data_IF_852863933309
#
_entry.id   IF_852863933309
#
_cell.length_a   1.000
_cell.length_b   1.000
_cell.length_c   1.000
_cell.angle_alpha   90.00
_cell.angle_beta   90.00
_cell.angle_gamma   90.00
#
_symmetry.space_group_name_H-M   'P 1'
#
loop_
_entity.id
_entity.type
_entity.pdbx_description
1 polymer ?
#
# COMPACT_ATOMS: atom_id res chain seq x y z
N UNK A 1 -29.99 10.98 -3.00
CA UNK A 1 -30.20 11.13 -4.21
C UNK A 1 -28.57 10.97 -5.15
N UNK A 2 -28.21 10.37 -5.70
CA UNK A 2 -26.86 10.17 -6.32
C UNK A 2 -26.98 10.77 -7.33
N UNK A 3 -26.14 11.89 -7.76
CA UNK A 3 -25.88 13.13 -8.71
C UNK A 3 -24.73 13.28 -9.28
N UNK A 4 -24.49 12.68 -10.27
CA UNK A 4 -22.69 12.40 -10.45
C UNK A 4 -22.24 13.93 -11.07
N UNK A 5 -23.20 14.82 -11.86
CA UNK A 5 -22.73 15.79 -12.34
C UNK A 5 -22.77 17.08 -10.82
N UNK A 6 -22.65 16.60 -9.61
CA UNK A 6 -22.82 17.47 -8.70
C UNK A 6 -21.30 17.73 -8.56
N UNK A 7 -20.57 16.12 -8.59
CA UNK A 7 -19.59 15.47 -7.83
C UNK A 7 -18.70 15.92 -9.07
N UNK A 8 -18.49 15.62 -10.09
CA UNK A 8 -18.14 16.47 -11.38
C UNK A 8 -17.64 17.64 -11.78
N UNK A 9 -18.46 18.67 -11.19
CA UNK A 9 -18.34 20.07 -10.97
C UNK A 9 -19.02 19.92 -12.85
N UNK A 10 -19.39 19.47 -13.55
CA UNK A 10 -20.43 19.52 -14.67
C UNK A 10 -19.19 19.24 -15.45
N UNK A 11 -18.27 18.51 -15.39
CA UNK A 11 -16.93 18.84 -16.37
C UNK A 11 -16.88 17.45 -16.51
N UNK A 12 -17.59 16.22 -16.54
CA UNK A 12 -17.14 14.84 -17.40
C UNK A 12 -16.57 14.94 -18.65
N UNK A 13 -16.22 15.94 -19.15
CA UNK A 13 -15.47 15.80 -20.83
C UNK A 13 -14.19 15.56 -20.48
N UNK A 14 -13.58 16.26 -19.05
CA UNK A 14 -12.04 16.08 -18.96
C UNK A 14 -11.15 14.98 -18.44
N UNK A 15 -12.37 14.16 -17.81
CA UNK A 15 -12.87 12.70 -18.05
C UNK A 15 -12.11 11.42 -18.91
N UNK A 16 -10.95 10.56 -18.92
CA UNK A 16 -11.07 9.28 -19.36
C UNK A 16 -12.34 8.53 -19.15
N UNK A 17 -12.74 7.63 -19.97
CA UNK A 17 -13.86 6.73 -19.86
C UNK A 17 -13.75 6.12 -18.72
N UNK A 18 -12.60 5.21 -18.65
CA UNK A 18 -12.32 4.19 -17.36
C UNK A 18 -11.87 5.05 -16.11
N UNK A 19 -11.52 6.01 -15.94
CA UNK A 19 -11.79 6.83 -14.72
C UNK A 19 -12.87 7.56 -14.16
N UNK A 20 -13.62 7.75 -15.51
CA UNK A 20 -14.94 8.17 -14.76
C UNK A 20 -15.44 7.51 -14.38
N UNK A 21 -15.73 5.94 -14.60
CA UNK A 21 -16.71 5.04 -14.17
C UNK A 21 -15.77 4.61 -12.64
N UNK A 22 -14.92 4.16 -12.72
CA UNK A 22 -14.29 4.05 -11.62
C UNK A 22 -14.36 5.56 -10.14
N UNK A 23 -14.78 6.92 -11.22
CA UNK A 23 -14.86 7.85 -9.89
C UNK A 23 -16.63 7.56 -9.14
N UNK A 24 -17.62 7.54 -10.58
CA UNK A 24 -18.62 7.47 -10.61
C UNK A 24 -18.86 5.68 -9.28
N UNK A 25 -18.09 4.79 -9.50
CA UNK A 25 -18.47 3.64 -8.68
C UNK A 25 -18.16 3.75 -7.29
N UNK A 26 -17.05 4.96 -7.24
CA UNK A 26 -16.19 5.45 -5.62
C UNK A 26 -17.67 6.29 -5.12
N UNK A 27 -17.81 6.86 -5.53
CA UNK A 27 -19.07 8.39 -5.11
C UNK A 27 -20.55 7.19 -5.11
N UNK A 28 -20.29 6.44 -5.97
CA UNK A 28 -21.83 6.15 -5.43
C UNK A 28 -22.22 4.94 -4.43
N UNK A 29 -20.73 4.37 -4.04
CA UNK A 29 -20.50 3.55 -2.93
C UNK A 29 -20.45 4.54 -1.36
N UNK A 30 -19.76 5.91 -1.51
CA UNK A 30 -19.84 6.56 -0.34
C UNK A 30 -21.39 7.13 -0.36
N UNK A 31 -21.96 7.23 -1.29
CA UNK A 31 -23.60 7.77 -1.03
C UNK A 31 -24.78 6.74 -0.43
N UNK A 32 -24.34 5.26 -1.13
CA UNK A 32 -25.37 3.99 -0.65
C UNK A 32 -24.48 3.12 -0.15
N UNK A 33 -24.67 2.90 1.05
CA UNK A 33 -23.69 1.82 1.89
C UNK A 33 -24.56 0.36 1.72
N UNK A 34 -25.15 -0.11 1.09
CA UNK A 34 -25.65 -1.30 0.98
C UNK A 34 -26.43 -1.78 -0.49
N UNK A 35 -25.74 -0.98 -1.16
CA UNK A 35 -25.63 -1.32 -2.59
C UNK A 35 -24.67 -1.96 -2.66
N UNK A 36 -24.09 -2.87 -3.72
CA UNK A 36 -22.87 -3.37 -4.97
C UNK A 36 -21.89 -2.17 -5.26
N UNK A 37 -22.97 -1.35 -5.67
CA UNK A 37 -22.11 -0.24 -6.46
C UNK A 37 -21.21 -0.60 -7.61
N UNK A 38 -21.30 -2.08 -7.93
CA UNK A 38 -20.51 -2.29 -9.13
C UNK A 38 -21.02 -2.69 -10.60
N UNK A 39 -20.52 -2.10 -11.99
CA UNK A 39 -21.08 -2.09 -13.39
C UNK A 39 -20.28 -3.41 -13.33
N UNK A 40 -21.38 -4.02 -13.90
CA UNK A 40 -21.27 -5.81 -14.21
C UNK A 40 -21.33 -6.83 -12.71
N UNK A 41 -22.15 -6.00 -11.90
CA UNK A 41 -22.76 -7.05 -11.02
C UNK A 41 -23.75 -8.43 -11.63
N UNK A 42 -23.78 -9.42 -10.93
CA UNK A 42 -25.29 -10.18 -11.57
C UNK A 42 -26.89 -9.87 -11.86
N UNK A 43 -27.05 -8.53 -10.95
CA UNK A 43 -27.62 -7.31 -10.79
C UNK A 43 -28.41 -7.55 -12.46
N UNK A 44 -29.83 -7.43 -12.39
CA UNK A 44 -30.66 -6.87 -13.71
C UNK A 44 -30.02 -5.36 -14.19
N UNK A 45 -30.19 -5.55 -15.71
CA UNK A 45 -30.06 -3.82 -15.93
C UNK A 45 -30.50 -2.45 -15.14
N UNK A 46 -32.08 -2.82 -14.41
CA UNK A 46 -32.48 -2.17 -13.84
C UNK A 46 -31.70 -1.51 -12.01
N UNK A 47 -31.18 -2.63 -11.89
CA UNK A 47 -30.14 -2.00 -10.98
C UNK A 47 -28.64 -1.64 -10.74
N UNK A 48 -28.93 -1.46 -11.97
CA UNK A 48 -27.10 -0.94 -12.22
C UNK A 48 -27.11 0.81 -12.26
N UNK A 49 -26.24 1.66 -11.52
CA UNK A 49 -26.18 3.02 -10.78
C UNK A 49 -26.19 3.64 -12.33
N UNK A 50 -25.44 3.50 -13.32
CA UNK A 50 -25.04 3.76 -14.80
C UNK A 50 -25.81 3.35 -15.64
N UNK A 51 -26.60 3.80 -17.03
CA UNK A 51 -26.89 3.50 -17.92
C UNK A 51 -26.06 4.28 -18.85
N UNK A 52 -25.51 3.59 -20.59
CA UNK A 52 -24.66 4.19 -21.66
C UNK A 52 -25.95 4.44 -22.75
N UNK A 53 -25.69 5.91 -23.45
CA UNK A 53 -26.17 6.13 -25.07
C UNK A 53 -25.31 7.16 -25.44
N UNK A 54 -25.16 5.93 -26.53
CA UNK A 54 -25.05 6.95 -27.88
C UNK A 54 -24.91 7.86 -28.45
N UNK A 55 -23.92 9.24 -28.84
CA UNK A 55 -24.28 10.14 -29.38
C UNK A 55 -24.79 10.15 -30.77
N UNK A 56 -26.01 10.59 -31.19
CA UNK A 56 -26.82 10.16 -32.66
C UNK A 56 -26.10 11.01 -33.64
N UNK A 57 -25.53 11.63 -33.66
CA UNK A 57 -24.67 12.73 -34.50
C UNK A 57 -23.76 11.99 -34.95
N UNK A 58 -23.57 12.57 -36.60
CA UNK A 58 -22.32 11.60 -37.64
C UNK A 58 -21.20 12.54 -37.50
N UNK A 59 -21.20 13.69 -36.58
CA UNK A 59 -20.15 14.87 -36.99
C UNK A 59 -18.88 14.33 -35.93
N UNK A 60 -17.77 14.62 -36.31
CA UNK A 60 -16.36 14.13 -35.77
C UNK A 60 -16.34 14.52 -34.55
N UNK A 61 -16.18 13.71 -33.62
CA UNK A 61 -16.29 14.13 -31.48
C UNK A 61 -14.91 13.45 -31.84
N UNK A 62 -13.95 14.72 -30.56
CA UNK A 62 -12.40 14.22 -30.34
C UNK A 62 -12.53 13.99 -29.08
N UNK A 63 -13.61 13.73 -28.35
CA UNK A 63 -13.49 13.08 -26.68
C UNK A 63 -14.50 12.09 -26.74
N UNK A 64 -14.24 11.21 -26.06
CA UNK A 64 -15.33 9.66 -25.28
C UNK A 64 -16.30 9.93 -24.92
N UNK A 65 -16.36 10.69 -23.87
CA UNK A 65 -17.48 11.03 -22.92
C UNK A 65 -17.88 12.46 -23.37
N UNK A 66 -19.44 12.75 -23.59
CA UNK A 66 -19.58 14.14 -23.99
C UNK A 66 -20.53 14.64 -22.71
N UNK A 67 -21.57 14.18 -22.13
CA UNK A 67 -22.44 14.73 -21.10
C UNK A 67 -22.48 13.52 -19.93
N UNK A 68 -23.00 14.23 -19.10
CA UNK A 68 -23.85 13.22 -18.30
C UNK A 68 -25.42 14.08 -17.74
N UNK A 69 -26.36 12.69 -18.05
CA UNK A 69 -27.85 13.44 -17.53
C UNK A 69 -28.42 12.64 -16.78
N UNK A 70 -29.27 12.51 -15.94
CA UNK A 70 -30.51 11.72 -15.09
C UNK A 70 -31.17 11.16 -16.30
N UNK A 71 -31.36 9.75 -15.88
CA UNK A 71 -32.19 9.19 -16.71
C UNK A 71 -33.43 9.62 -16.56
N UNK A 72 -34.02 9.75 -18.02
CA UNK A 72 -35.86 10.36 -17.54
C UNK A 72 -36.45 9.05 -17.20
N UNK A 73 -36.23 7.83 -17.48
CA UNK A 73 -37.22 6.75 -16.98
C UNK A 73 -36.84 6.60 -15.40
N UNK A 74 -35.32 6.20 -15.05
CA UNK A 74 -35.15 6.18 -13.72
C UNK A 74 -34.38 6.83 -13.28
N UNK A 75 -34.96 7.80 -12.29
CA UNK A 75 -34.18 9.10 -11.62
C UNK A 75 -32.82 8.47 -10.76
N UNK A 76 -32.78 7.34 -10.22
CA UNK A 76 -32.18 7.06 -9.58
C UNK A 76 -30.60 6.51 -10.49
N UNK A 77 -30.91 6.63 -11.41
CA UNK A 77 -29.65 6.44 -12.37
C UNK A 77 -29.17 7.76 -13.28
N UNK A 78 -27.96 7.25 -13.38
CA UNK A 78 -27.40 8.34 -14.30
C UNK A 78 -26.97 7.89 -16.12
N UNK A 79 -27.18 8.52 -16.76
CA UNK A 79 -26.88 8.04 -17.94
C UNK A 79 -25.73 8.86 -18.94
N UNK A 80 -24.86 8.31 -19.33
CA UNK A 80 -23.58 9.06 -19.41
C UNK A 80 -23.86 8.77 -21.34
N UNK A 81 -23.40 9.99 -21.88
CA UNK A 81 -23.60 10.39 -23.62
C UNK A 81 -22.21 9.97 -23.62
N UNK A 82 -22.10 9.13 -25.14
CA UNK A 82 -20.36 8.94 -25.37
C UNK A 82 -20.99 9.12 -27.03
N UNK A 83 -19.33 9.27 -26.92
CA UNK A 83 -19.21 9.44 -28.52
C UNK A 83 -18.04 8.36 -28.91
N UNK A 84 -17.73 7.03 -27.86
CA UNK A 84 -16.66 6.34 -28.69
C UNK A 84 -17.25 5.21 -29.24
N UNK A 85 -16.41 4.10 -29.18
CA UNK A 85 -17.20 3.08 -30.11
C UNK A 85 -18.72 2.36 -29.54
N UNK A 86 -19.73 1.77 -30.60
CA UNK A 86 -20.82 1.37 -29.97
C UNK A 86 -21.50 1.18 -31.07
N UNK A 87 -22.69 0.67 -31.25
CA UNK A 87 -23.53 0.07 -31.89
C UNK A 87 -23.99 1.06 -33.34
N UNK A 88 -24.50 2.40 -33.05
CA UNK A 88 -24.75 3.42 -34.08
C UNK A 88 -23.84 5.08 -33.41
N UNK A 89 -24.01 5.86 -34.53
CA UNK A 89 -23.56 7.18 -34.21
C UNK A 89 -21.91 7.14 -35.12
N UNK A 90 -21.08 8.15 -34.99
CA UNK A 90 -19.75 8.13 -35.53
C UNK A 90 -18.98 6.96 -35.63
N UNK A 91 -18.91 6.62 -34.65
CA UNK A 91 -17.98 5.50 -33.97
C UNK A 91 -18.87 3.55 -34.58
N UNK A 92 -19.97 4.22 -34.76
CA UNK A 92 -20.50 2.57 -34.61
C UNK A 92 -20.50 1.22 -35.44
N UNK A 93 -20.47 0.74 -35.07
CA UNK A 93 -20.07 -0.68 -36.12
C UNK A 93 -21.14 -1.03 -37.26
N UNK A 94 -22.53 -0.42 -37.04
CA UNK A 94 -24.06 -0.44 -37.52
C UNK A 94 -23.86 0.22 -39.06
N UNK A 95 -23.82 0.26 -40.40
CA UNK A 95 -23.99 1.09 -41.16
C UNK A 95 -24.81 2.27 -40.63
N UNK A 96 -23.94 3.84 -41.48
CA UNK A 96 -24.73 4.86 -41.31
C UNK A 96 -25.97 5.20 -41.48
N UNK A 97 -26.67 4.48 -41.87
CA UNK A 97 -28.13 4.25 -42.25
C UNK A 97 -29.38 3.75 -41.65
N UNK A 98 -28.52 3.33 -40.73
CA UNK A 98 -29.13 2.98 -39.31
C UNK A 98 -29.05 4.02 -38.21
N UNK A 99 -28.43 5.21 -38.19
CA UNK A 99 -28.33 6.25 -37.18
C UNK A 99 -29.06 7.11 -37.66
N UNK A 100 -29.12 7.28 -39.17
CA UNK A 100 -29.92 7.81 -39.95
C UNK A 100 -31.44 7.74 -39.03
N UNK A 101 -31.68 6.31 -39.56
CA UNK A 101 -33.10 6.05 -39.31
C UNK A 101 -33.50 6.54 -38.05
N UNK A 102 -32.59 6.08 -36.92
CA UNK A 102 -32.99 6.31 -35.13
C UNK A 102 -32.97 7.91 -34.74
N UNK A 103 -32.16 8.49 -36.00
CA UNK A 103 -32.31 9.92 -36.03
C UNK A 103 -33.61 10.58 -36.04
N UNK A 104 -34.31 9.78 -37.17
CA UNK A 104 -35.28 9.99 -38.50
C UNK A 104 -36.91 9.45 -37.15
N UNK A 105 -36.73 8.91 -36.45
CA UNK A 105 -37.64 8.05 -35.13
C UNK A 105 -37.80 8.89 -34.45
N UNK A 106 -36.23 9.15 -34.02
CA UNK A 106 -36.29 9.61 -32.30
C UNK A 106 -37.17 11.24 -32.65
N UNK A 107 -36.74 12.22 -34.07
CA UNK A 107 -37.45 13.33 -34.45
C UNK A 107 -38.74 12.91 -34.09
N UNK A 108 -39.65 11.87 -34.43
CA UNK A 108 -41.25 11.55 -34.56
C UNK A 108 -41.51 10.96 -33.46
N UNK A 109 -40.42 10.65 -32.19
CA UNK A 109 -41.07 10.51 -30.83
C UNK A 109 -40.73 8.81 -30.45
N UNK A 110 -40.44 8.56 -31.61
CA UNK A 110 -40.04 6.92 -31.19
C UNK A 110 -38.76 6.58 -31.20
N UNK A 111 -38.98 6.41 -29.89
CA UNK A 111 -37.26 6.10 -29.12
C UNK A 111 -36.70 4.77 -29.06
N UNK A 112 -37.95 3.81 -29.04
CA UNK A 112 -37.92 2.27 -28.82
C UNK A 112 -36.54 1.59 -29.54
N UNK A 113 -36.47 1.69 -30.94
CA UNK A 113 -35.00 1.28 -31.59
C UNK A 113 -33.70 1.62 -30.55
N UNK A 114 -33.98 2.96 -30.08
CA UNK A 114 -32.33 3.38 -29.62
C UNK A 114 -31.88 3.33 -28.30
N UNK A 115 -33.56 2.59 -27.45
CA UNK A 115 -33.35 2.29 -26.08
C UNK A 115 -32.62 0.36 -26.01
N UNK A 116 -33.36 -0.02 -26.97
CA UNK A 116 -32.86 -1.13 -27.40
C UNK A 116 -31.10 -1.18 -27.68
N UNK A 117 -31.11 -0.53 -28.28
CA UNK A 117 -29.46 -0.53 -28.88
C UNK A 117 -28.58 0.02 -27.36
N UNK A 118 -29.33 0.93 -27.07
CA UNK A 118 -28.45 1.56 -25.84
C UNK A 118 -28.60 -0.11 -24.93
N UNK A 119 -29.46 -0.51 -24.41
CA UNK A 119 -29.54 -1.71 -23.69
C UNK A 119 -28.50 -2.30 -24.01
N UNK A 120 -28.25 -3.28 -24.80
CA UNK A 120 -27.25 -3.98 -25.89
C UNK A 120 -25.53 -3.35 -25.22
N UNK A 121 -25.60 -2.20 -25.67
CA UNK A 121 -24.07 -1.18 -25.94
C UNK A 121 -23.91 -1.34 -23.94
N UNK A 122 -24.76 -0.64 -23.88
CA UNK A 122 -24.48 -0.64 -21.90
C UNK A 122 -23.67 -1.77 -21.31
N UNK A 123 -24.12 -2.95 -21.65
CA UNK A 123 -23.61 -4.52 -21.34
C UNK A 123 -22.13 -4.54 -21.99
N UNK A 124 -22.22 -3.91 -23.70
CA UNK A 124 -20.95 -4.49 -23.86
C UNK A 124 -19.91 -3.52 -23.64
N UNK A 125 -20.18 -1.88 -23.25
CA UNK A 125 -19.41 -1.09 -22.16
C UNK A 125 -18.96 -1.76 -21.10
N UNK A 126 -19.83 -2.08 -20.54
CA UNK A 126 -19.94 -2.97 -18.60
C UNK A 126 -18.70 -4.00 -19.09
N UNK A 127 -18.84 -4.78 -20.11
CA UNK A 127 -17.98 -5.98 -20.64
C UNK A 127 -16.52 -5.37 -20.88
N UNK A 128 -16.11 -4.11 -21.24
CA UNK A 128 -14.83 -3.61 -21.62
C UNK A 128 -14.38 -3.22 -20.51
N UNK A 129 -15.07 -2.05 -19.75
CA UNK A 129 -14.26 -1.95 -18.27
C UNK A 129 -14.06 -3.04 -17.38
N UNK A 130 -15.05 -3.41 -16.96
CA UNK A 130 -14.52 -5.27 -16.53
C UNK A 130 -13.16 -5.84 -16.92
N UNK A 131 -12.88 -6.07 -18.46
CA UNK A 131 -11.93 -6.71 -19.02
C UNK A 131 -10.63 -5.73 -18.82
N UNK A 132 -10.97 -3.76 -18.70
CA UNK A 132 -9.89 -3.77 -18.91
C UNK A 132 -9.60 -3.70 -17.25
N UNK A 133 -10.63 -3.76 -16.24
CA UNK A 133 -9.95 -3.40 -14.86
C UNK A 133 -9.55 -4.71 -14.49
N UNK A 134 -9.74 -6.04 -14.72
CA UNK A 134 -9.43 -7.32 -14.95
C UNK A 134 -7.93 -7.64 -14.20
N UNK A 135 -7.12 -6.62 -14.99
CA UNK A 135 -5.70 -7.03 -15.08
C UNK A 135 -4.65 -5.86 -14.32
N UNK A 136 -5.45 -4.71 -13.47
CA UNK A 136 -5.02 -4.01 -13.36
C UNK A 136 -4.84 -4.09 -11.57
N UNK A 137 -4.08 -4.41 -10.68
CA UNK A 137 -4.14 -4.68 -9.71
C UNK A 137 -4.06 -3.52 -8.26
N UNK A 138 -4.21 -2.05 -8.77
CA UNK A 138 -4.05 -1.32 -8.25
C UNK A 138 -5.80 -1.23 -7.88
N UNK A 139 -6.29 -1.00 -8.81
CA UNK A 139 -8.09 -1.07 -8.91
C UNK A 139 -8.57 -2.03 -8.23
N UNK A 140 -8.28 -3.20 -8.91
CA UNK A 140 -8.65 -4.55 -8.30
C UNK A 140 -8.80 -4.29 -6.69
N UNK A 141 -7.47 -3.93 -6.21
CA UNK A 141 -7.16 -3.84 -4.83
C UNK A 141 -8.41 -2.79 -4.01
N UNK A 142 -8.52 -0.97 -4.62
CA UNK A 142 -9.31 -0.74 -4.55
C UNK A 142 -10.77 -0.50 -4.33
N UNK A 143 -11.38 -1.53 -5.26
CA UNK A 143 -12.50 -1.64 -5.73
C UNK A 143 -13.09 -2.87 -4.54
N UNK A 144 -12.43 -3.95 -4.15
CA UNK A 144 -12.20 -4.59 -3.16
C UNK A 144 -12.44 -4.59 -1.61
N UNK A 145 -10.99 -3.49 -1.39
CA UNK A 145 -11.19 -2.62 -0.59
C UNK A 145 -12.57 -1.97 0.20
N UNK A 146 -13.00 -1.15 -1.04
CA UNK A 146 -14.25 -0.90 -0.54
C UNK A 146 -15.46 -1.50 -0.36
N UNK A 147 -15.64 -2.93 -0.93
CA UNK A 147 -16.97 -4.01 -1.11
C UNK A 147 -16.25 -4.72 0.35
N UNK A 148 -15.59 -4.44 0.99
CA UNK A 148 -15.44 -5.28 2.35
C UNK A 148 -15.55 -6.73 2.29
N UNK A 149 -14.53 -7.27 1.02
CA UNK A 149 -14.63 -8.36 0.82
C UNK A 149 -13.21 -8.88 1.66
N UNK A 150 -14.12 -10.03 2.55
CA UNK A 150 -13.23 -10.51 3.11
C UNK A 150 -11.96 -11.49 2.40
N UNK A 151 -12.55 -12.17 1.29
CA UNK A 151 -11.83 -12.60 0.65
C UNK A 151 -10.72 -12.47 -0.14
N UNK A 152 -9.43 -12.54 0.04
CA UNK A 152 -8.46 -12.14 -0.92
C UNK A 152 -8.55 -12.76 -2.33
N UNK A 153 -8.06 -11.45 -2.90
CA UNK A 153 -8.30 -11.55 -4.69
C UNK A 153 -6.79 -13.01 -5.31
N UNK A 154 -7.38 -13.49 -5.57
CA UNK A 154 -5.96 -14.26 -6.46
C UNK A 154 -4.88 -13.59 -6.92
N UNK A 155 -5.11 -12.12 -7.32
CA UNK A 155 -3.63 -11.71 -7.70
C UNK A 155 -2.76 -11.20 -6.43
N UNK A 156 -3.68 -10.94 -5.20
CA UNK A 156 -3.52 -10.65 -3.43
C UNK A 156 -2.28 -12.14 -3.14
N UNK A 157 -3.27 -13.38 -2.96
CA UNK A 157 -2.16 -14.59 -2.99
C UNK A 157 -1.64 -15.26 -3.73
N UNK A 158 -0.96 -14.36 -4.93
CA UNK A 158 -0.19 -14.65 -6.05
C UNK A 158 1.40 -13.70 -5.29
N UNK A 159 0.72 -12.23 -5.21
CA UNK A 159 2.02 -11.94 -4.60
C UNK A 159 2.22 -11.87 -3.20
N UNK A 160 1.40 -12.48 -2.22
CA UNK A 160 1.43 -12.47 -1.27
C UNK A 160 2.32 -14.08 -1.02
N UNK A 161 1.93 -14.84 -2.31
CA UNK A 161 3.03 -16.49 -2.26
C UNK A 161 4.38 -15.62 -2.99
N UNK A 162 4.66 -14.69 -3.32
CA UNK A 162 5.96 -14.44 -4.26
C UNK A 162 6.56 -13.99 -3.21
N UNK A 163 6.67 -13.09 -2.10
CA UNK A 163 6.56 -12.28 -1.12
C UNK A 163 7.05 -13.55 0.41
N UNK A 164 6.38 -14.98 0.20
CA UNK A 164 6.42 -15.53 1.37
C UNK A 164 5.54 -15.49 2.13
N UNK A 165 4.69 -14.74 2.30
CA UNK A 165 3.80 -14.15 3.50
C UNK A 165 2.43 -14.69 3.51
N UNK A 166 2.31 -16.10 2.51
CA UNK A 166 1.03 -16.61 1.94
C UNK A 166 0.50 -17.21 3.27
N UNK A 167 1.18 -17.53 4.44
CA UNK A 167 1.14 -18.31 5.41
C UNK A 167 0.04 -17.77 6.46
N UNK A 168 -0.71 -18.70 6.98
CA UNK A 168 -1.73 -18.15 8.24
C UNK A 168 -1.24 -17.13 9.29
N UNK A 169 -0.17 -17.44 9.35
CA UNK A 169 0.51 -16.84 10.28
C UNK A 169 0.82 -15.21 9.99
N UNK A 170 0.94 -14.62 8.85
CA UNK A 170 0.51 -13.43 8.83
C UNK A 170 -0.64 -12.83 8.51
N UNK A 171 -1.75 -13.89 8.74
CA UNK A 171 -2.72 -13.29 9.06
C UNK A 171 -3.49 -12.40 9.84
N UNK A 172 -2.67 -12.56 10.65
CA UNK A 172 -2.39 -12.37 12.42
C UNK A 172 -1.69 -10.56 12.29
N UNK A 173 -0.89 -10.33 10.91
CA UNK A 173 0.19 -9.51 11.43
C UNK A 173 -0.27 -8.51 10.13
N UNK A 174 -1.42 -7.88 9.67
CA UNK A 174 -1.93 -7.20 8.46
C UNK A 174 -0.93 -6.18 8.18
N UNK A 175 -0.54 -5.23 8.92
CA UNK A 175 0.64 -4.38 8.03
C UNK A 175 2.13 -4.91 8.08
N UNK A 176 2.55 -6.24 8.24
CA UNK A 176 3.70 -7.19 8.09
C UNK A 176 3.18 -7.59 6.19
N UNK A 177 2.20 -8.43 6.50
CA UNK A 177 1.85 -8.83 5.25
C UNK A 177 1.16 -7.71 3.86
N UNK A 178 1.45 -6.49 4.35
CA UNK A 178 0.82 -5.20 3.11
C UNK A 178 2.22 -4.98 2.68
N UNK A 179 3.51 -4.89 3.57
CA UNK A 179 4.79 -4.65 3.55
C UNK A 179 5.33 -5.73 2.65
N UNK A 180 5.03 -6.77 2.89
CA UNK A 180 5.95 -7.83 2.46
C UNK A 180 5.27 -8.12 0.93
N UNK A 181 4.01 -7.92 0.84
CA UNK A 181 3.43 -7.70 -0.38
C UNK A 181 3.90 -6.63 -1.33
N UNK A 182 3.66 -4.96 -0.69
CA UNK A 182 4.35 -4.01 -1.74
C UNK A 182 6.27 -4.56 -1.95
N UNK A 183 7.03 -5.06 -1.00
CA UNK A 183 7.93 -5.07 -1.40
C UNK A 183 8.17 -6.45 -1.41
N UNK A 184 7.50 -7.24 -2.32
CA UNK A 184 7.37 -8.71 -3.10
C UNK A 184 8.58 -9.04 -3.65
N UNK A 185 9.20 -8.13 -4.58
CA UNK A 185 10.57 -7.94 -5.28
C UNK A 185 11.43 -8.27 -4.93
N UNK A 186 11.66 -7.50 -3.07
CA UNK A 186 12.72 -7.87 -2.64
C UNK A 186 12.99 -9.11 -1.73
N UNK A 187 11.56 -9.28 -1.49
CA UNK A 187 11.64 -10.38 -0.47
C UNK A 187 11.39 -11.97 -1.30
N UNK A 188 11.16 -12.10 -2.44
CA UNK A 188 11.25 -13.03 -3.47
C UNK A 188 12.36 -13.53 -3.84
N UNK A 189 13.45 -12.56 -3.68
CA UNK A 189 14.75 -12.86 -4.13
C UNK A 189 15.49 -13.38 -2.59
N UNK A 190 15.96 -14.90 -3.53
CA UNK A 190 16.81 -15.41 -2.30
C UNK A 190 17.94 -15.31 -1.70
N UNK A 191 18.41 -14.49 -2.33
CA UNK A 191 19.84 -13.35 -1.96
C UNK A 191 19.75 -12.22 -1.75
N UNK A 192 19.55 -12.09 -0.28
CA UNK A 192 19.23 -10.92 0.72
C UNK A 192 20.63 -9.75 0.23
N UNK A 193 20.07 -8.86 -0.47
CA UNK A 193 20.85 -7.60 -0.69
C UNK A 193 20.76 -6.31 0.13
N UNK A 194 22.16 -6.09 0.58
CA UNK A 194 22.25 -4.72 1.63
C UNK A 194 21.43 -3.71 1.01
N UNK A 195 21.25 -3.66 -0.13
CA UNK A 195 20.47 -2.14 -0.77
C UNK A 195 19.29 -2.43 -0.51
N UNK A 196 17.94 -4.09 -1.03
CA UNK A 196 16.90 -4.12 -0.74
C UNK A 196 16.60 -3.83 0.58
N UNK A 197 17.50 -4.43 1.66
CA UNK A 197 17.23 -3.98 3.19
C UNK A 197 17.19 -2.68 3.64
N UNK A 198 18.31 -1.17 2.67
CA UNK A 198 18.40 -0.04 2.87
C UNK A 198 17.35 0.85 2.22
N UNK A 199 16.58 0.05 0.85
CA UNK A 199 15.31 0.73 0.15
C UNK A 199 14.05 -0.15 1.61
N UNK A 200 13.92 -1.07 1.64
CA UNK A 200 12.77 -1.18 2.88
C UNK A 200 12.93 -0.52 4.52
N UNK A 201 14.35 -0.74 4.56
CA UNK A 201 14.37 0.19 5.69
C UNK A 201 14.00 1.81 6.64
N UNK A 202 14.46 2.07 4.80
CA UNK A 202 13.98 4.02 4.55
C UNK A 202 13.15 4.09 4.31
N UNK A 203 12.30 3.17 3.54
CA UNK A 203 10.62 3.62 3.53
C UNK A 203 9.86 3.32 4.65
N UNK A 204 9.84 2.33 5.34
CA UNK A 204 9.44 2.41 6.83
C UNK A 204 9.39 3.24 7.58
N UNK A 205 10.90 3.93 7.75
CA UNK A 205 11.11 4.61 8.79
C UNK A 205 10.97 6.02 8.29
N UNK A 206 10.58 5.90 7.30
CA UNK A 206 10.73 7.36 6.65
C UNK A 206 11.95 8.55 5.92
N UNK A 207 13.15 8.24 6.41
CA UNK A 207 14.36 9.03 5.87
C UNK A 207 15.24 8.12 5.61
N UNK A 208 16.02 8.33 5.40
CA UNK A 208 17.47 7.58 4.56
C UNK A 208 18.49 7.04 6.01
N UNK A 209 18.78 5.48 5.32
CA UNK A 209 19.61 5.05 6.82
C UNK A 209 20.89 4.27 5.58
N UNK A 210 21.78 4.52 6.70
CA UNK A 210 23.03 3.81 6.01
C UNK A 210 23.17 2.39 6.83
N UNK A 211 23.78 1.17 6.08
CA UNK A 211 23.59 -0.25 6.67
C UNK A 211 25.16 -0.35 6.46
N UNK A 212 25.88 -0.67 7.61
CA UNK A 212 26.80 -1.29 7.86
C UNK A 212 27.10 -2.43 7.72
N UNK A 213 27.06 -3.37 6.91
CA UNK A 213 27.37 -5.53 7.14
C UNK A 213 28.89 -5.19 7.74
N UNK A 214 28.89 -6.83 8.79
CA UNK A 214 30.05 -7.20 9.33
C UNK A 214 30.16 -6.44 10.67
N UNK A 215 29.61 -5.60 11.02
CA UNK A 215 29.51 -4.77 12.38
C UNK A 215 30.45 -5.96 13.42
N UNK A 216 31.47 -5.77 13.76
CA UNK A 216 31.95 -5.99 14.79
C UNK A 216 31.46 -5.83 16.01
N UNK A 217 30.87 -7.08 16.94
CA UNK A 217 30.36 -6.91 18.40
C UNK A 217 30.84 -7.60 18.84
N UNK A 218 30.94 -7.27 20.38
CA UNK A 218 31.40 -8.14 21.39
C UNK A 218 29.94 -9.34 22.06
N UNK A 219 30.21 -9.88 22.28
CA UNK A 219 29.35 -11.27 22.42
C UNK A 219 29.98 -11.88 23.72
N UNK A 220 29.27 -11.76 25.14
CA UNK A 220 29.45 -12.52 26.61
C UNK A 220 29.22 -13.82 26.16
N UNK A 221 30.39 -14.36 26.54
CA UNK A 221 30.56 -16.16 26.78
C UNK A 221 29.67 -16.80 27.66
N UNK A 222 28.63 -17.51 28.15
CA UNK A 222 27.79 -18.66 28.85
C UNK A 222 29.22 -18.71 29.77
N UNK A 223 28.62 -19.47 30.96
CA UNK A 223 29.87 -20.15 31.77
C UNK A 223 30.15 -21.58 31.23
N UNK A 224 29.00 -21.68 30.18
CA UNK A 224 29.23 -23.37 29.46
C UNK A 224 29.88 -23.28 28.42
N UNK A 225 30.29 -22.10 27.56
CA UNK A 225 30.65 -21.85 27.14
C UNK A 225 32.49 -21.26 26.82
N UNK A 226 32.52 -21.16 27.97
CA UNK A 226 33.93 -20.47 28.18
C UNK A 226 34.95 -21.47 28.07
N UNK A 227 36.13 -21.04 28.01
CA UNK A 227 37.46 -22.50 28.48
C UNK A 227 37.48 -22.45 29.68
N UNK A 228 37.38 -23.96 30.42
CA UNK A 228 37.82 -24.28 31.80
C UNK A 228 39.34 -24.62 31.69
N UNK A 229 40.25 -24.55 32.84
CA UNK A 229 41.59 -25.10 32.94
C UNK A 229 41.27 -26.23 33.18
N UNK A 230 41.52 -27.64 32.29
CA UNK A 230 41.34 -29.04 32.78
C UNK A 230 39.91 -29.70 32.72
N UNK A 231 39.35 -28.77 32.33
CA UNK A 231 37.92 -29.65 32.36
C UNK A 231 37.29 -29.34 30.82
N UNK A 232 37.43 -28.21 30.08
CA UNK A 232 36.70 -27.99 29.13
C UNK A 232 37.66 -26.77 27.75
N UNK A 233 37.81 -27.24 26.65
CA UNK A 233 38.44 -26.36 25.74
C UNK A 233 39.69 -25.46 26.47
N UNK A 234 40.53 -26.47 26.65
CA UNK A 234 41.94 -26.27 27.11
C UNK A 234 43.16 -26.96 26.21
N UNK A 235 42.88 -26.88 25.20
CA UNK A 235 44.08 -27.39 24.12
C UNK A 235 44.27 -25.88 23.51
N UNK A 236 45.61 -25.65 23.30
CA UNK A 236 46.37 -24.32 22.92
C UNK A 236 45.87 -24.41 21.00
N UNK A 237 45.76 -23.63 20.30
CA UNK A 237 45.71 -23.93 18.82
C UNK A 237 44.17 -24.34 18.41
N UNK A 238 43.65 -25.10 19.21
CA UNK A 238 42.32 -26.08 18.78
C UNK A 238 41.13 -24.85 19.18
N UNK A 239 40.63 -25.29 20.48
CA UNK A 239 39.32 -24.73 21.45
C UNK A 239 39.91 -23.86 22.08
N UNK A 240 40.97 -23.61 23.01
CA UNK A 240 40.88 -22.45 23.70
C UNK A 240 40.51 -21.08 23.61
N UNK A 241 39.59 -20.66 24.46
CA UNK A 241 39.06 -19.44 24.26
C UNK A 241 39.31 -18.46 25.82
N UNK A 242 40.37 -17.73 25.45
CA UNK A 242 41.08 -16.76 26.38
C UNK A 242 39.94 -15.39 26.60
N UNK A 243 39.47 -15.33 27.85
CA UNK A 243 38.67 -14.58 28.34
C UNK A 243 36.71 -14.91 28.06
N UNK A 244 36.12 -13.83 28.57
CA UNK A 244 34.94 -13.61 28.81
C UNK A 244 34.19 -13.19 27.64
N UNK A 245 34.93 -13.00 26.62
CA UNK A 245 34.03 -12.26 25.61
C UNK A 245 35.03 -12.33 24.17
N UNK A 246 33.88 -12.54 22.78
CA UNK A 246 34.38 -13.10 21.73
C UNK A 246 33.93 -11.71 20.73
N UNK A 247 34.83 -11.29 19.79
CA UNK A 247 34.50 -10.22 18.97
C UNK A 247 34.32 -11.22 17.51
N UNK A 248 32.74 -10.65 17.72
CA UNK A 248 32.09 -11.69 15.88
C UNK A 248 31.41 -10.40 15.34
N UNK A 249 31.43 -10.30 13.87
CA UNK A 249 31.35 -9.36 13.08
C UNK A 249 30.40 -10.50 11.97
N UNK A 250 30.36 -11.86 11.60
CA UNK A 250 30.07 -12.40 9.97
C UNK A 250 28.33 -12.00 10.32
N UNK A 251 27.67 -12.32 11.04
CA UNK A 251 26.47 -12.35 11.50
C UNK A 251 25.68 -10.71 12.19
N UNK A 252 26.75 -9.84 12.46
CA UNK A 252 25.87 -8.44 12.92
C UNK A 252 26.11 -7.59 11.48
N UNK A 253 24.81 -6.79 11.80
CA UNK A 253 24.69 -5.63 11.00
C UNK A 253 24.24 -4.19 11.82
N UNK A 254 24.91 -2.88 11.30
CA UNK A 254 24.69 -1.93 12.00
C UNK A 254 23.43 -1.08 10.94
N UNK A 255 22.25 -0.46 12.11
CA UNK A 255 21.28 0.07 10.41
C UNK A 255 22.00 1.57 11.30
N UNK A 256 22.11 2.46 10.73
CA UNK A 256 21.88 4.04 11.45
C UNK A 256 21.31 4.68 10.88
N UNK A 257 20.28 5.85 11.37
CA UNK A 257 19.25 6.33 10.57
C UNK A 257 19.94 7.47 10.27
N UNK A 258 19.55 8.27 8.99
CA UNK A 258 19.90 10.29 9.09
C UNK A 258 19.21 10.55 10.49
N UNK A 259 19.53 11.98 10.52
CA UNK A 259 19.02 12.81 11.48
C UNK A 259 17.59 12.54 11.59
N UNK A 260 16.68 12.26 12.56
CA UNK A 260 15.18 12.06 12.95
C UNK A 260 14.95 12.96 14.01
N UNK A 261 13.76 13.54 13.60
CA UNK A 261 13.09 14.24 14.52
C UNK A 261 12.94 13.41 15.61
N UNK A 262 12.33 14.64 16.90
CA UNK A 262 12.56 13.50 18.06
C UNK A 262 10.78 12.66 18.25
N UNK A 263 10.27 13.39 17.42
CA UNK A 263 8.68 12.66 17.28
C UNK A 263 8.93 10.77 16.84
N UNK A 264 9.50 11.01 15.42
CA UNK A 264 9.73 9.57 14.72
C UNK A 264 11.19 8.85 15.82
N UNK A 265 11.91 9.77 16.25
CA UNK A 265 12.39 9.01 17.17
C UNK A 265 11.70 8.04 18.32
N UNK A 266 10.83 8.82 19.03
CA UNK A 266 10.11 8.41 20.28
C UNK A 266 9.37 6.44 19.65
N UNK A 267 8.93 7.12 18.17
CA UNK A 267 8.08 5.55 17.67
C UNK A 267 9.25 4.56 17.51
N UNK A 268 10.61 5.19 17.45
CA UNK A 268 11.60 3.71 17.21
C UNK A 268 11.85 3.36 18.24
N UNK A 269 11.39 3.79 19.65
CA UNK A 269 12.01 3.30 20.78
C UNK A 269 11.26 1.66 21.04
N UNK A 270 12.08 0.81 21.64
CA UNK A 270 11.59 -0.66 22.29
C UNK A 270 10.28 -0.50 22.54
N UNK A 271 9.10 -1.20 22.32
CA UNK A 271 7.73 -1.78 22.61
C UNK A 271 6.87 -0.37 21.78
N UNK A 272 7.23 0.54 21.01
CA UNK A 272 6.27 1.48 19.90
C UNK A 272 6.35 0.10 18.88
N UNK A 273 4.76 0.65 18.21
CA UNK A 273 4.44 -0.03 16.88
C UNK A 273 5.51 -0.26 16.14
N UNK A 274 6.07 0.77 15.43
CA UNK A 274 7.13 1.51 15.01
C UNK A 274 7.84 0.14 14.87
N UNK A 275 8.82 0.31 15.87
CA UNK A 275 9.55 -0.67 16.19
C UNK A 275 9.33 -1.90 16.19
N UNK A 276 7.96 -2.67 16.55
CA UNK A 276 7.87 -3.55 16.12
C UNK A 276 7.88 -4.10 15.33
N UNK A 277 7.47 -3.86 14.28
CA UNK A 277 6.96 -3.48 12.63
C UNK A 277 8.28 -3.34 12.00
N UNK A 278 9.13 -2.81 12.44
CA UNK A 278 10.86 -2.91 11.79
C UNK A 278 11.39 -3.99 12.66
N UNK A 279 11.24 -4.36 13.87
CA UNK A 279 11.80 -5.72 13.88
C UNK A 279 11.15 -6.84 12.99
N UNK A 280 9.64 -6.94 13.11
CA UNK A 280 9.01 -8.60 11.93
C UNK A 280 9.70 -8.22 10.51
N UNK A 281 9.50 -7.37 10.18
CA UNK A 281 10.15 -6.70 8.83
C UNK A 281 11.77 -7.42 8.79
N UNK A 282 12.67 -6.95 9.74
CA UNK A 282 14.23 -7.38 9.42
C UNK A 282 14.29 -8.66 9.74
N UNK A 283 13.40 -9.60 10.34
CA UNK A 283 13.38 -10.86 11.07
C UNK A 283 12.87 -11.31 9.70
N UNK A 284 11.45 -11.21 9.33
CA UNK A 284 11.07 -11.84 7.88
C UNK A 284 12.16 -11.74 6.69
N UNK A 285 12.97 -10.34 6.30
CA UNK A 285 13.70 -10.43 5.22
C UNK A 285 15.54 -10.99 5.26
N UNK A 286 15.67 -11.12 6.73
CA UNK A 286 17.13 -11.58 6.65
C UNK A 286 16.84 -12.95 7.19
N UNK A 287 16.13 -13.09 7.92
CA UNK A 287 15.94 -14.62 8.80
C UNK A 287 16.71 -14.51 10.69
N UNK A 288 16.25 -15.12 11.24
CA UNK A 288 16.34 -15.25 12.38
C UNK A 288 17.58 -15.16 12.71
N UNK A 289 18.86 -15.63 12.17
CA UNK A 289 20.39 -15.81 12.43
C UNK A 289 21.64 -14.81 12.44
N UNK A 290 20.80 -13.38 12.16
CA UNK A 290 21.13 -11.88 12.25
C UNK A 290 20.59 -10.76 13.45
N UNK A 291 21.85 -10.93 14.14
CA UNK A 291 21.97 -9.45 14.62
C UNK A 291 21.87 -8.14 14.19
N UNK A 292 20.81 -7.51 14.14
CA UNK A 292 20.82 -6.29 13.61
C UNK A 292 20.46 -5.11 14.81
N UNK A 293 21.70 -4.18 14.82
CA UNK A 293 21.69 -3.01 15.77
C UNK A 293 20.85 -1.87 15.04
N UNK A 294 20.09 -1.03 15.56
CA UNK A 294 19.48 -0.07 15.16
C UNK A 294 19.90 1.22 16.21
N UNK A 295 20.82 1.63 15.09
CA UNK A 295 21.07 2.99 15.99
C UNK A 295 20.53 4.38 15.10
N UNK A 296 20.28 4.95 16.23
CA UNK A 296 19.22 6.63 15.91
C UNK A 296 20.28 7.55 16.53
N UNK A 297 20.12 8.38 14.82
CA UNK A 297 20.29 9.65 15.12
C UNK A 297 19.23 10.57 15.12
N UNK A 298 19.68 11.61 16.20
CA UNK A 298 18.33 12.67 16.62
C UNK A 298 19.46 14.07 16.41
N UNK A 299 18.28 14.78 15.85
CA UNK A 299 18.75 16.30 15.59
C UNK A 299 19.29 16.92 16.52
N UNK A 300 20.15 17.86 16.69
CA UNK A 300 20.80 19.02 17.96
C UNK A 300 19.75 19.93 18.37
N UNK A 301 19.19 20.30 17.36
CA UNK A 301 18.36 21.35 17.91
C UNK A 301 17.05 20.62 18.50
N UNK A 302 16.45 19.19 18.57
CA UNK A 302 15.53 18.24 19.07
C UNK A 302 15.67 17.59 20.02
N UNK A 303 16.80 17.52 20.35
CA UNK A 303 17.50 17.22 21.95
C UNK A 303 16.93 17.63 23.02
N UNK A 304 16.45 16.50 23.83
CA UNK A 304 15.44 17.25 25.15
C UNK A 304 16.53 17.44 26.00
N UNK A 305 16.15 18.41 27.11
CA UNK A 305 16.58 18.28 28.22
C UNK A 305 16.29 17.53 29.13
N UNK A 306 16.94 16.46 29.72
CA UNK A 306 16.26 15.80 31.16
C UNK A 306 15.88 16.45 32.02
N UNK A 307 14.39 16.16 32.28
CA UNK A 307 13.71 16.46 33.47
C UNK A 307 13.25 15.51 34.11
N UNK A 308 13.54 15.45 35.56
CA UNK A 308 13.29 14.56 36.81
C UNK A 308 11.73 15.53 37.39
N UNK A 309 10.82 13.98 36.41
CA UNK A 309 9.37 14.74 37.08
C UNK A 309 8.98 13.46 37.33
N UNK A 310 8.25 13.35 38.87
CA UNK A 310 7.50 12.55 39.34
C UNK A 310 6.37 12.32 38.76
N UNK A 311 5.72 13.57 38.63
CA UNK A 311 3.96 13.55 38.11
C UNK A 311 3.85 13.26 36.55
N UNK A 312 4.85 14.13 36.19
CA UNK A 312 4.17 13.87 34.35
C UNK A 312 3.88 12.85 33.85
N UNK A 313 2.60 12.18 33.61
CA UNK A 313 2.11 11.35 32.48
C UNK A 313 2.54 11.10 31.10
N UNK A 314 3.37 12.20 31.20
CA UNK A 314 3.74 12.04 29.70
C UNK A 314 4.95 12.64 29.74
N UNK A 315 5.59 12.28 28.86
CA UNK A 315 7.08 12.57 28.75
C UNK A 315 7.91 12.29 30.24
N UNK A 316 7.49 11.03 30.48
CA UNK A 316 8.65 10.28 31.39
C UNK A 316 10.02 10.18 30.76
N UNK A 317 10.99 10.88 31.38
CA UNK A 317 12.44 10.49 30.88
C UNK A 317 12.71 9.06 31.47
N UNK A 318 13.19 8.13 30.44
CA UNK A 318 13.46 7.04 30.37
C UNK A 318 15.16 6.58 30.51
N UNK A 319 15.83 6.17 31.56
CA UNK A 319 16.96 6.09 31.39
C UNK A 319 17.82 5.59 30.31
N UNK A 320 18.45 5.48 29.42
CA UNK A 320 19.18 5.06 28.35
C UNK A 320 18.65 4.45 27.01
N UNK A 321 17.32 5.57 27.33
CA UNK A 321 16.40 5.71 25.99
C UNK A 321 16.52 7.33 25.36
N UNK A 322 16.13 7.52 26.39
CA UNK A 322 15.69 9.44 25.87
C UNK A 322 16.09 10.69 26.65
N UNK A 323 17.06 9.97 27.31
CA UNK A 323 17.77 10.57 28.45
C UNK A 323 19.10 11.14 28.22
N UNK A 324 19.54 12.77 27.78
CA UNK A 324 20.73 13.46 27.70
C UNK A 324 21.18 14.11 29.20
N UNK A 325 22.07 14.54 29.47
CA UNK A 325 22.79 14.99 30.49
C UNK A 325 23.05 16.14 30.04
N UNK A 326 22.96 17.07 30.63
CA UNK A 326 23.76 18.91 30.07
C UNK A 326 24.70 19.06 30.08
N UNK A 327 25.07 19.26 28.70
CA UNK A 327 26.68 19.46 28.52
C UNK A 327 27.08 18.87 27.37
N UNK A 328 26.55 18.48 26.17
CA UNK A 328 26.26 18.68 24.47
C UNK A 328 26.92 19.27 24.22
N UNK A 329 27.91 19.14 22.93
CA UNK A 329 28.63 20.74 22.55
C UNK A 329 27.24 21.02 21.44
N UNK A 330 26.96 22.42 21.39
CA UNK A 330 25.48 22.75 20.75
C UNK A 330 26.25 22.59 18.86
N UNK A 331 25.37 21.82 18.10
CA UNK A 331 24.99 21.68 16.71
C UNK A 331 25.57 19.88 16.63
N UNK A 332 26.29 18.98 17.32
CA UNK A 332 26.19 17.88 17.33
C UNK A 332 25.20 16.91 17.73
N UNK A 333 24.64 16.49 16.70
CA UNK A 333 23.59 15.38 16.45
C UNK A 333 23.74 14.34 17.52
N UNK A 334 22.47 13.88 18.05
CA UNK A 334 22.82 12.70 19.16
C UNK A 334 22.98 11.24 18.91
N UNK A 335 23.99 10.40 18.42
CA UNK A 335 24.36 9.44 18.06
C UNK A 335 24.32 8.33 18.99
N UNK A 336 24.38 8.56 20.40
CA UNK A 336 24.75 7.93 21.14
C UNK A 336 23.48 6.30 21.41
N UNK A 337 22.37 6.63 21.11
CA UNK A 337 21.46 5.86 21.27
C UNK A 337 20.63 4.54 20.37
N UNK A 338 21.41 3.17 20.62
CA UNK A 338 20.99 1.61 19.77
C UNK A 338 20.31 1.10 20.58
N UNK A 339 19.50 0.18 19.31
CA UNK A 339 19.03 -0.86 20.30
C UNK A 339 19.01 -2.43 19.45
N UNK A 340 18.93 -3.14 19.73
CA UNK A 340 18.88 -4.85 18.97
C UNK A 340 17.11 -4.89 18.53
N UNK A 341 17.00 -4.75 17.38
CA UNK A 341 16.28 -5.35 16.82
C UNK A 341 15.43 -6.78 16.67
N UNK A 342 16.38 -8.17 16.88
CA UNK A 342 16.08 -9.14 16.92
C UNK A 342 16.44 -9.56 18.82
N UNK A 343 17.03 -8.74 19.64
CA UNK A 343 17.16 -9.55 20.92
C UNK A 343 15.86 -10.68 21.45
N UNK A 344 16.07 -12.18 21.16
CA UNK A 344 15.86 -12.76 22.04
C UNK A 344 15.94 -12.31 23.85
N UNK A 345 14.57 -12.53 23.89
CA UNK A 345 14.49 -12.15 25.19
C UNK A 345 14.64 -13.61 26.16
#
# INVERSE_FOLDING_TARGET
>A
MFDLNIYLNFRPVEYDFYQLIRLAECLYKATQQNSSGMMLSDDPLDKEFLSFSQQLDLGFVTQGVLHVERDADYPQKNRLHLAMFGFYGFHGVLPPFYTELINQRARQGDHAFRTYLDALNSRTLGFLFTAWNKNRYPFIHERRSRLDQKNPFRGENIIAGVAGSHFKAFDELPSLKQISSYFSGYFSNQRKMVVGYKVIMSKLIGVDVSIEPFYARHYNLSKSEASQLGVKGSSLGSNLIVGSEIVDGNMSIRVTTSPIDYRCFQQLQPGQQLFILVSQVTEQYLGIGYDVELRLVLKSSEVPNTILNSLALTNTSVLGYNTWISGRQPGVDADDVSFMLNAKN
#
